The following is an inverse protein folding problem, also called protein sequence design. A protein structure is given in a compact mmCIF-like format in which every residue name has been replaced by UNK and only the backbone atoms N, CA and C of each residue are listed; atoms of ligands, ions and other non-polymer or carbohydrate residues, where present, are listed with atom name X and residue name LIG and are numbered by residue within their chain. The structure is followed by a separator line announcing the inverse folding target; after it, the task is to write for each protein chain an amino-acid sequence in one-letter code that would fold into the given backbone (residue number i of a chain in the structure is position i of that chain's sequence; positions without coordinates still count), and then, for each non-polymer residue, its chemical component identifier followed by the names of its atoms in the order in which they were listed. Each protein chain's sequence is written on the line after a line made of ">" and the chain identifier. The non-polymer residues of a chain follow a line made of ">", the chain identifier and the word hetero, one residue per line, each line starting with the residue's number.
data_IF_115104964342
#
_entry.id   IF_115104964342
#
_cell.length_a   1.000
_cell.length_b   1.000
_cell.length_c   1.000
_cell.angle_alpha   90.00
_cell.angle_beta   90.00
_cell.angle_gamma   90.00
#
_symmetry.space_group_name_H-M   'P 1'
#
loop_
_entity.id
_entity.type
_entity.pdbx_description
1 polymer ?
#
# COMPACT_ATOMS: atom_id res chain seq x y z
N UNK A 1 -17.33 -19.31 15.38
CA UNK A 1 -17.90 -19.22 14.19
C UNK A 1 -17.69 -20.10 13.25
N UNK A 2 -17.80 -20.79 12.38
CA UNK A 2 -17.50 -21.36 11.50
C UNK A 2 -16.30 -21.24 10.67
N UNK A 3 -15.32 -21.65 10.17
CA UNK A 3 -14.44 -21.11 9.28
C UNK A 3 -14.79 -20.55 8.08
N UNK A 4 -14.87 -18.92 8.14
CA UNK A 4 -15.16 -18.35 6.56
C UNK A 4 -14.27 -19.35 5.54
N UNK A 5 -14.44 -19.81 4.54
CA UNK A 5 -13.59 -20.31 3.10
C UNK A 5 -13.03 -19.05 2.80
N UNK A 6 -11.76 -19.87 3.01
CA UNK A 6 -10.47 -19.24 2.18
C UNK A 6 -11.23 -18.62 0.90
N UNK A 7 -11.45 -16.80 0.52
CA UNK A 7 -11.05 -16.76 -0.36
C UNK A 7 -10.23 -16.52 -1.72
N UNK A 8 -10.00 -17.14 -2.68
CA UNK A 8 -8.38 -16.94 -3.29
C UNK A 8 -8.05 -15.87 -3.74
N UNK A 9 -9.16 -15.25 -4.30
CA UNK A 9 -9.15 -13.52 -4.38
C UNK A 9 -8.42 -12.57 -3.08
N UNK A 10 -9.00 -12.35 -2.20
CA UNK A 10 -8.46 -12.39 -0.90
C UNK A 10 -7.21 -12.22 -0.36
N UNK A 11 -7.17 -13.87 -0.67
CA UNK A 11 -5.60 -14.23 -0.54
C UNK A 11 -4.48 -13.76 -1.51
N UNK A 12 -4.39 -14.31 -2.65
CA UNK A 12 -3.60 -13.19 -3.66
C UNK A 12 -3.71 -11.38 -3.03
N UNK A 13 -4.54 -10.94 -2.98
CA UNK A 13 -4.21 -9.76 -2.95
C UNK A 13 -3.95 -9.58 -1.11
N UNK A 14 -3.71 -10.30 -0.55
CA UNK A 14 -3.18 -9.74 0.58
C UNK A 14 -1.74 -9.96 0.65
N UNK A 15 -1.45 -11.78 0.18
CA UNK A 15 0.28 -12.21 -0.36
C UNK A 15 0.97 -10.85 -1.29
N UNK A 16 0.39 -10.27 -2.15
CA UNK A 16 0.54 -9.17 -3.19
C UNK A 16 1.28 -8.07 -2.56
N UNK A 17 -0.37 -7.56 -1.31
CA UNK A 17 0.29 -6.44 -0.33
C UNK A 17 1.52 -6.61 0.33
N UNK A 18 1.79 -7.69 1.05
CA UNK A 18 2.59 -8.39 1.78
C UNK A 18 3.88 -8.09 0.96
N UNK A 19 3.80 -8.98 0.02
CA UNK A 19 5.09 -8.56 -0.82
C UNK A 19 5.57 -7.40 -1.16
N UNK A 20 4.85 -6.17 -1.89
CA UNK A 20 4.99 -4.86 -2.19
C UNK A 20 5.47 -3.84 -1.03
N UNK A 21 4.90 -4.27 0.52
CA UNK A 21 5.16 -4.40 1.64
C UNK A 21 7.01 -4.16 2.20
N UNK A 22 6.84 -5.25 1.41
CA UNK A 22 8.48 -6.27 1.99
C UNK A 22 9.68 -5.42 0.84
N UNK A 23 9.10 -5.00 -0.77
CA UNK A 23 10.07 -4.36 -1.32
C UNK A 23 10.33 -3.03 -0.93
N UNK A 24 9.38 -2.25 -0.08
CA UNK A 24 9.25 -1.12 0.26
C UNK A 24 10.32 -1.21 1.38
N UNK A 25 10.05 -2.01 2.46
CA UNK A 25 11.35 -1.96 3.38
C UNK A 25 12.33 -2.63 3.28
N UNK A 26 12.97 -3.40 2.22
CA UNK A 26 14.20 -3.63 1.50
C UNK A 26 14.47 -2.41 0.67
N UNK A 27 14.03 -1.57 0.36
CA UNK A 27 14.54 -0.48 -0.08
C UNK A 27 14.62 1.03 0.95
N UNK A 28 14.26 0.58 2.50
CA UNK A 28 14.48 1.92 3.64
C UNK A 28 15.95 1.55 3.39
N UNK A 29 16.32 3.21 3.59
CA UNK A 29 18.13 3.06 3.72
C UNK A 29 18.51 3.20 5.22
N UNK A 30 17.41 2.86 5.85
CA UNK A 30 17.60 2.20 8.04
C UNK A 30 18.66 0.85 7.80
N UNK A 31 18.37 0.30 7.04
CA UNK A 31 19.18 -1.24 7.05
C UNK A 31 20.52 -1.11 5.97
N UNK A 32 20.65 -0.14 5.18
CA UNK A 32 21.51 -0.37 4.07
C UNK A 32 22.61 0.69 4.73
N UNK A 33 22.36 1.40 5.28
CA UNK A 33 23.85 2.80 5.42
C UNK A 33 23.07 4.14 4.54
N UNK A 34 22.18 5.40 4.84
CA UNK A 34 22.17 6.81 4.37
C UNK A 34 23.25 6.76 3.35
N UNK A 35 24.82 6.15 3.99
CA UNK A 35 25.97 7.01 2.91
C UNK A 35 25.96 6.62 1.19
N UNK A 36 25.79 5.76 0.97
CA UNK A 36 25.91 4.40 -0.52
C UNK A 36 24.90 5.22 -1.26
N UNK A 37 25.12 6.04 -2.56
CA UNK A 37 24.29 6.50 -3.54
C UNK A 37 23.68 5.17 -4.12
N UNK A 38 24.10 4.37 -4.68
CA UNK A 38 23.44 2.56 -5.11
C UNK A 38 22.40 2.84 -4.24
N UNK A 39 22.40 2.64 -2.95
CA UNK A 39 21.10 2.19 -2.02
C UNK A 39 19.99 3.36 -2.01
N UNK A 40 20.26 4.31 -2.07
CA UNK A 40 19.12 5.33 -2.54
C UNK A 40 18.70 5.33 -3.90
N UNK A 41 19.54 5.00 -4.24
CA UNK A 41 18.97 5.22 -5.95
C UNK A 41 18.27 3.84 -6.12
N UNK A 42 18.55 2.98 -5.52
CA UNK A 42 18.03 1.30 -5.69
C UNK A 42 16.74 1.42 -4.78
N UNK A 43 16.68 2.34 -3.79
CA UNK A 43 15.32 2.48 -3.27
C UNK A 43 14.23 3.30 -3.86
N UNK A 44 14.86 4.03 -4.56
CA UNK A 44 13.85 4.85 -5.31
C UNK A 44 12.97 4.02 -6.43
N UNK A 45 13.96 3.31 -7.19
CA UNK A 45 13.53 1.67 -8.64
C UNK A 45 12.61 0.69 -7.40
N UNK A 46 12.99 0.30 -6.43
CA UNK A 46 12.07 -0.51 -5.64
C UNK A 46 10.55 -0.38 -5.53
N UNK A 47 10.99 1.56 -5.07
CA UNK A 47 9.76 1.99 -4.35
C UNK A 47 8.87 2.18 -5.99
N UNK A 48 9.35 2.75 -7.11
CA UNK A 48 9.11 2.22 -8.39
C UNK A 48 7.70 1.45 -8.63
N UNK A 49 9.11 0.15 -8.73
CA UNK A 49 7.99 -1.13 -8.88
C UNK A 49 6.99 -1.44 -7.77
N UNK A 50 7.06 -1.46 -6.61
CA UNK A 50 6.58 -1.28 -5.52
C UNK A 50 4.71 -0.65 -5.64
N UNK A 51 5.12 0.59 -6.30
CA UNK A 51 3.83 1.65 -6.57
C UNK A 51 3.48 1.25 -7.72
N UNK A 52 3.70 0.76 -8.91
CA UNK A 52 3.08 0.09 -9.79
C UNK A 52 2.65 -0.96 -9.55
N UNK A 53 2.80 -2.39 -9.20
CA UNK A 53 2.51 -3.47 -8.45
C UNK A 53 1.11 -2.87 -7.87
N UNK A 54 1.33 -2.02 -6.87
CA UNK A 54 0.31 -1.78 -6.24
C UNK A 54 -0.71 -1.13 -6.50
N UNK A 55 0.11 -0.36 -7.75
CA UNK A 55 -1.86 0.06 -8.62
C UNK A 55 -2.11 -1.00 -9.48
N UNK A 56 -1.46 -1.81 -9.82
CA UNK A 56 -2.03 -2.55 -10.74
C UNK A 56 -3.17 -3.75 -9.71
N UNK A 57 -2.47 -3.98 -8.61
CA UNK A 57 -3.44 -4.94 -7.60
C UNK A 57 -4.87 -3.96 -7.46
N UNK A 58 -4.29 -2.71 -6.81
CA UNK A 58 -5.70 -1.70 -7.07
C UNK A 58 -6.95 -2.01 -7.83
N UNK A 59 -6.79 -1.62 -9.11
CA UNK A 59 -7.21 -1.57 -10.72
C UNK A 59 -7.70 -3.27 -10.66
N UNK A 60 -7.10 -4.10 -10.73
CA UNK A 60 -7.33 -5.54 -11.14
C UNK A 60 -7.66 -6.42 -10.25
N UNK A 61 -7.88 -5.92 -9.16
CA UNK A 61 -8.31 -6.85 -7.82
C UNK A 61 -9.59 -5.70 -7.16
N UNK A 62 -8.47 -5.02 -6.01
CA UNK A 62 -9.42 -4.55 -4.91
C UNK A 62 -10.73 -3.40 -5.25
N UNK A 63 -10.54 -2.88 -6.71
CA UNK A 63 -12.04 -2.22 -7.41
C UNK A 63 -12.83 -3.07 -7.73
N UNK A 64 -12.51 -4.14 -8.68
CA UNK A 64 -13.73 -5.28 -9.14
C UNK A 64 -14.34 -5.64 -8.06
N UNK A 65 -13.71 -5.95 -7.02
CA UNK A 65 -14.23 -6.72 -6.05
C UNK A 65 -15.09 -6.16 -4.95
N UNK A 66 -14.31 -4.26 -4.80
CA UNK A 66 -15.31 -3.64 -4.06
C UNK A 66 -16.20 -3.46 -4.72
N UNK A 67 -16.22 -2.85 -6.22
CA UNK A 67 -17.78 -2.66 -6.86
C UNK A 67 -18.57 -3.94 -7.24
N UNK A 68 -18.24 -5.37 -6.93
CA UNK A 68 -19.14 -6.46 -7.08
C UNK A 68 -19.37 -6.37 -5.61
N UNK A 69 -19.24 -5.83 -4.60
CA UNK A 69 -19.43 -5.60 -2.77
C UNK A 69 -20.61 -4.66 -2.21
N UNK A 70 -20.48 -3.69 -3.24
CA UNK A 70 -21.44 -2.49 -3.00
C UNK A 70 -22.41 -2.78 -2.48
N UNK A 71 -23.63 -3.30 -2.72
CA UNK A 71 -24.94 -4.03 -2.32
C UNK A 71 -24.67 -4.24 -1.05
N UNK A 72 -23.86 -5.07 -0.66
CA UNK A 72 -23.56 -5.21 0.82
C UNK A 72 -23.23 -3.99 2.04
N UNK A 73 -22.43 -3.35 1.44
CA UNK A 73 -22.29 -2.04 2.49
C UNK A 73 -23.28 -1.27 2.98
N UNK A 74 -24.71 -1.22 2.91
CA UNK A 74 -25.69 -0.92 3.59
C UNK A 74 -26.59 -1.85 4.70
N UNK A 75 -25.66 -3.31 4.91
CA UNK A 75 -25.80 -4.32 5.75
C UNK A 75 -25.23 -4.45 6.81
N UNK A 76 -23.77 -3.45 6.80
CA UNK A 76 -22.31 -3.54 7.49
C UNK A 76 -23.20 -2.89 9.26
N UNK A 77 -22.33 -3.28 9.98
CA UNK A 77 -21.98 -2.76 11.02
C UNK A 77 -21.57 -1.26 11.36
N UNK A 78 -22.00 -0.45 11.99
CA UNK A 78 -21.06 0.99 12.20
C UNK A 78 -19.75 0.79 12.05
N UNK A 79 -19.07 -0.64 13.21
CA UNK A 79 -17.44 -0.56 13.12
C UNK A 79 -17.08 -1.07 11.48
N UNK A 80 -17.59 -2.42 11.28
CA UNK A 80 -17.49 -2.43 10.02
C UNK A 80 -17.10 -1.76 8.63
N UNK A 81 -18.20 -0.78 8.64
CA UNK A 81 -18.48 0.52 7.72
C UNK A 81 -17.15 0.79 7.57
N UNK A 82 -16.88 1.68 9.02
CA UNK A 82 -15.69 2.50 9.09
C UNK A 82 -14.66 2.01 9.06
N UNK A 83 -14.03 0.34 9.38
CA UNK A 83 -13.11 0.15 8.89
C UNK A 83 -13.09 -0.53 7.28
N UNK A 84 -13.99 -0.43 6.54
CA UNK A 84 -13.89 -0.75 4.87
C UNK A 84 -13.50 1.10 4.43
N UNK A 85 -14.67 2.01 4.91
CA UNK A 85 -14.04 3.01 4.18
C UNK A 85 -12.56 3.79 4.83
N UNK A 86 -12.13 3.77 6.02
CA UNK A 86 -11.17 4.11 6.80
C UNK A 86 -9.76 3.39 5.57
N UNK A 87 -9.88 1.99 5.44
CA UNK A 87 -9.22 1.38 4.21
C UNK A 87 -8.60 1.68 3.27
N UNK A 88 -10.53 2.41 2.75
CA UNK A 88 -10.30 3.14 1.05
C UNK A 88 -9.83 4.31 0.96
N UNK A 89 -9.89 4.62 2.22
CA UNK A 89 -9.68 6.46 2.38
C UNK A 89 -7.82 6.38 2.91
N UNK A 90 -7.48 5.75 3.63
CA UNK A 90 -5.90 5.41 3.38
C UNK A 90 -5.04 5.07 2.44
N UNK A 91 -5.96 4.26 2.06
CA UNK A 91 -5.30 3.04 0.45
C UNK A 91 -5.20 4.36 -0.93
N UNK A 92 -6.31 5.43 -0.73
CA UNK A 92 -5.76 6.69 -1.68
C UNK A 92 -4.90 7.46 -1.39
N UNK A 93 -4.97 7.47 -0.23
CA UNK A 93 -4.14 8.41 0.81
C UNK A 93 -2.68 7.72 0.17
N UNK A 94 -2.45 6.67 0.63
CA UNK A 94 -0.96 5.94 0.68
C UNK A 94 -0.40 5.81 -0.54
N UNK A 95 -1.48 5.75 -2.16
CA UNK A 95 -1.16 5.43 -3.11
C UNK A 95 -0.87 7.08 -3.92
N UNK A 96 -1.40 7.93 -3.81
CA UNK A 96 -1.23 8.92 -4.07
C UNK A 96 0.03 9.72 -3.58
N UNK A 97 0.16 9.46 -1.98
CA UNK A 97 1.10 9.92 -1.32
C UNK A 97 2.69 9.31 -2.01
N UNK A 98 2.26 7.59 -2.79
CA UNK A 98 3.69 7.41 -2.99
C UNK A 98 3.75 7.86 -4.68
N UNK A 99 3.00 8.12 -5.19
CA UNK A 99 3.03 9.01 -6.76
C UNK A 99 3.84 10.24 -6.53
N UNK A 100 3.33 10.94 -5.50
CA UNK A 100 3.51 12.48 -5.68
C UNK A 100 5.52 12.29 -5.13
N UNK A 101 5.52 11.40 -4.27
CA UNK A 101 6.88 11.42 -3.91
C UNK A 101 8.10 10.58 -5.20
N UNK A 102 7.28 9.75 -5.58
CA UNK A 102 7.98 9.17 -7.01
C UNK A 102 8.41 9.93 -8.18
N UNK A 103 7.32 10.71 -8.47
CA UNK A 103 7.03 11.83 -9.58
C UNK A 103 7.90 13.08 -9.10
N UNK A 104 8.14 13.70 -7.95
CA UNK A 104 9.43 14.54 -7.37
C UNK A 104 10.36 13.99 -7.16
N UNK A 105 11.12 12.51 -6.80
CA UNK A 105 12.16 12.40 -7.51
C UNK A 105 12.86 11.79 -8.78
N UNK A 106 11.60 11.47 -9.66
CA UNK A 106 11.87 11.29 -11.21
C UNK A 106 12.25 12.87 -11.23
N UNK A 107 11.42 13.95 -11.26
CA UNK A 107 11.29 15.10 -12.00
C UNK A 107 12.74 16.31 -11.66
N UNK A 108 13.09 15.59 -10.59
CA UNK A 108 14.59 16.45 -9.76
C UNK A 108 16.04 15.72 -10.50
N UNK A 109 15.45 14.45 -11.31
CA UNK A 109 16.58 13.70 -11.74
C UNK A 109 16.81 12.51 -10.55
N UNK A 110 17.10 10.92 -10.27
CA UNK A 110 17.11 10.33 -9.89
C UNK A 110 18.55 10.51 -8.69
N UNK A 111 19.04 11.30 -7.87
CA UNK A 111 20.10 11.68 -7.33
C UNK A 111 20.46 11.80 -5.58
N UNK A 112 20.60 11.79 -5.23
CA UNK A 112 20.61 11.33 -3.54
C UNK A 112 20.28 12.66 -3.17
N UNK A 113 20.03 13.76 -2.85
CA UNK A 113 19.74 15.06 -2.85
C UNK A 113 18.00 14.99 -2.81
N UNK A 114 17.19 14.31 -3.51
CA UNK A 114 15.94 14.25 -3.80
C UNK A 114 15.49 13.85 -3.07
N UNK A 115 15.69 12.35 -2.81
CA UNK A 115 15.65 11.22 -1.79
C UNK A 115 15.50 11.69 -0.70
N UNK A 116 16.99 12.29 0.23
CA UNK A 116 16.80 12.80 1.39
C UNK A 116 16.33 13.82 2.17
N UNK A 117 16.13 14.74 0.76
CA UNK A 117 15.18 16.02 0.64
C UNK A 117 13.70 15.39 1.26
N UNK A 118 13.32 14.20 0.55
CA UNK A 118 11.80 13.93 0.69
C UNK A 118 11.59 13.06 2.02
N UNK A 119 12.72 12.49 2.67
CA UNK A 119 12.62 11.34 3.64
C UNK A 119 11.98 11.90 4.80
N UNK A 120 11.59 13.00 5.24
CA UNK A 120 10.37 13.75 5.93
C UNK A 120 8.85 13.25 5.53
N UNK A 121 8.85 13.10 4.44
CA UNK A 121 7.61 13.08 3.56
C UNK A 121 7.03 11.16 3.47
N UNK A 122 8.27 10.58 2.86
CA UNK A 122 8.94 9.00 2.63
C UNK A 122 7.86 8.42 4.22
N UNK A 123 8.32 8.48 5.46
CA UNK A 123 7.83 8.16 6.46
C UNK A 123 6.39 8.31 6.94
N UNK A 124 5.56 9.29 6.91
CA UNK A 124 4.12 9.29 7.24
C UNK A 124 3.59 8.77 6.03
N UNK A 125 3.90 8.56 4.94
CA UNK A 125 3.48 7.96 3.69
C UNK A 125 3.68 6.19 4.14
N UNK A 126 4.79 5.98 4.55
CA UNK A 126 4.62 4.64 4.43
C UNK A 126 4.01 4.17 6.33
N UNK A 127 3.81 4.91 6.86
CA UNK A 127 2.88 4.57 8.17
C UNK A 127 1.59 4.47 7.60
N UNK A 128 0.93 5.22 6.97
CA UNK A 128 -0.59 5.25 6.14
C UNK A 128 -0.64 3.99 5.18
N UNK A 129 0.03 3.31 4.84
CA UNK A 129 0.28 2.34 4.09
C UNK A 129 0.19 1.16 4.45
N UNK A 130 1.12 1.04 5.96
CA UNK A 130 0.92 -0.12 7.35
C UNK A 130 -0.40 -0.41 7.55
N UNK A 131 -0.92 1.29 8.24
CA UNK A 131 -2.15 0.99 8.41
C UNK A 131 -3.34 0.34 7.96
N UNK A 132 -3.24 1.02 6.34
CA UNK A 132 -3.75 0.67 5.21
C UNK A 132 -4.21 -0.54 4.75
N UNK A 133 -2.90 -1.68 4.82
CA UNK A 133 -2.93 -3.53 4.72
C UNK A 133 -2.87 -3.74 6.03
N UNK A 134 -3.13 -3.29 7.09
CA UNK A 134 -3.60 -4.28 8.58
C UNK A 134 -5.17 -3.79 7.95
N UNK A 135 -6.03 -2.44 8.18
CA UNK A 135 -6.99 -2.91 7.70
C UNK A 135 -7.70 -3.71 6.46
N UNK A 136 -6.65 -3.63 5.76
CA UNK A 136 -7.33 -4.55 4.52
C UNK A 136 -7.01 -6.10 4.94
N UNK A 137 -6.29 -6.40 5.83
CA UNK A 137 -6.47 -7.84 6.39
C UNK A 137 -6.99 -8.22 7.40
N UNK A 138 -8.04 -7.30 8.41
CA UNK A 138 -8.90 -7.23 8.86
C UNK A 138 -10.45 -7.02 8.25
N UNK A 139 -10.60 -6.76 7.38
CA UNK A 139 -11.58 -6.98 6.24
C UNK A 139 -11.54 -8.35 5.63
N UNK A 140 -10.31 -8.77 5.21
CA UNK A 140 -10.29 -10.14 4.71
C UNK A 140 -10.63 -11.36 5.82
N UNK A 141 -9.76 -10.88 7.22
CA UNK A 141 -10.17 -11.83 8.06
C UNK A 141 -11.56 -12.43 8.45
N UNK A 142 -11.88 -11.13 8.44
CA UNK A 142 -13.69 -11.01 9.25
C UNK A 142 -14.49 -11.59 8.56
N UNK A 143 -14.16 -11.22 6.85
CA UNK A 143 -15.32 -11.43 5.66
C UNK A 143 -15.82 -10.63 5.47
N UNK A 144 -15.21 -9.14 5.84
CA UNK A 144 -16.34 -8.18 5.56
C UNK A 144 -16.03 -7.92 3.91
N UNK A 145 -16.77 -8.14 3.23
CA UNK A 145 -17.32 -8.10 1.84
C UNK A 145 -16.35 -9.50 1.08
#
# INVERSE_FOLDING_TARGET
>A
MPPVPLDPVGNISLTLQIVILFLLILGLPFFRGTSNAKNLILHGYLTIIALVLHTLLIFSVMVPTFTNGLGELGGLSLFDSVTVWSHIILGIAAETGGIILVSLWISKGPSKLACYRQRGWMMPVFVIWIISIVNGSLIHIIGML
#
